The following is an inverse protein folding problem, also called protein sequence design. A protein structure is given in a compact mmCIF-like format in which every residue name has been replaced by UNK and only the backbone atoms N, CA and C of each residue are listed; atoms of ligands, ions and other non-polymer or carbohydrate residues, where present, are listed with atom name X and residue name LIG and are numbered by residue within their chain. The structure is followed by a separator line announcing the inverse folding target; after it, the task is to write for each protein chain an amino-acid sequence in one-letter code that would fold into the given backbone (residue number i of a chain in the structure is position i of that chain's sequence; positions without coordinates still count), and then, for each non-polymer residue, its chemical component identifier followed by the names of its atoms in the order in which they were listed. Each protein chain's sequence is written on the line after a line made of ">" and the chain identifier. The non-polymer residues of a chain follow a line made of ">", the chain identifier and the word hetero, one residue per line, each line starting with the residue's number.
data_IF_025543195552
#
_entry.id   IF_025543195552
#
_cell.length_a   1.000
_cell.length_b   1.000
_cell.length_c   1.000
_cell.angle_alpha   90.00
_cell.angle_beta   90.00
_cell.angle_gamma   90.00
#
_symmetry.space_group_name_H-M   'P 1'
#
loop_
_entity.id
_entity.type
_entity.pdbx_description
1 polymer ?
#
# COMPACT_ATOMS: atom_id res chain seq x y z
N UNK A 1 -23.44 -15.72 14.77
CA UNK A 1 -22.87 -15.04 13.61
C UNK A 1 -22.70 -13.71 13.76
N UNK A 2 -21.10 -13.66 13.67
CA UNK A 2 -19.87 -12.21 14.37
C UNK A 2 -20.39 -11.75 12.56
N UNK A 3 -20.36 -10.41 13.04
CA UNK A 3 -20.51 -9.19 12.28
C UNK A 3 -19.50 -9.25 10.97
N UNK A 4 -19.93 -9.50 9.52
CA UNK A 4 -19.13 -9.47 8.94
C UNK A 4 -18.93 -7.43 8.50
N UNK A 5 -19.56 -7.02 9.57
CA UNK A 5 -18.69 -5.35 8.94
C UNK A 5 -17.87 -5.35 9.71
N UNK A 6 -17.49 -5.81 10.78
CA UNK A 6 -16.05 -5.55 11.44
C UNK A 6 -14.97 -6.08 10.15
N UNK A 7 -15.12 -6.95 9.97
CA UNK A 7 -13.83 -7.47 8.65
C UNK A 7 -13.64 -6.34 7.50
N UNK A 8 -14.74 -6.49 7.15
CA UNK A 8 -14.66 -5.06 5.99
C UNK A 8 -13.70 -3.69 6.74
N UNK A 9 -14.28 -3.07 7.52
CA UNK A 9 -13.63 -1.51 8.56
C UNK A 9 -11.94 -1.97 8.65
N UNK A 10 -12.05 -3.16 9.32
CA UNK A 10 -10.54 -3.95 9.95
C UNK A 10 -10.10 -3.90 8.34
N UNK A 11 -10.06 -4.55 7.44
CA UNK A 11 -9.43 -4.50 6.23
C UNK A 11 -8.82 -3.23 5.18
N UNK A 12 -10.37 -2.41 5.90
CA UNK A 12 -10.36 -0.81 5.10
C UNK A 12 -9.22 0.02 5.82
N UNK A 13 -8.77 -0.27 7.18
CA UNK A 13 -7.90 0.24 8.27
C UNK A 13 -6.47 -0.19 7.83
N UNK A 14 -6.35 -0.99 7.51
CA UNK A 14 -4.97 -1.94 7.26
C UNK A 14 -4.49 -1.40 5.84
N UNK A 15 -5.49 -1.73 4.91
CA UNK A 15 -5.14 -0.88 3.68
C UNK A 15 -4.73 0.52 4.12
N UNK A 16 -5.36 1.62 4.42
CA UNK A 16 -5.29 2.69 4.51
C UNK A 16 -4.14 2.90 5.44
N UNK A 17 -2.93 2.16 6.52
CA UNK A 17 -2.28 1.99 7.32
C UNK A 17 -1.18 1.70 6.20
N UNK A 18 -1.39 0.48 5.28
CA UNK A 18 -0.11 0.18 4.29
C UNK A 18 -0.40 1.27 3.33
N UNK A 19 -0.97 2.09 3.00
CA UNK A 19 -0.77 3.13 1.88
C UNK A 19 -0.27 4.31 2.67
N UNK A 20 -0.41 5.00 3.64
CA UNK A 20 0.29 5.76 4.25
C UNK A 20 1.89 5.50 4.24
N UNK A 21 2.13 4.51 4.42
CA UNK A 21 3.59 3.72 4.77
C UNK A 21 4.05 3.49 3.50
N UNK A 22 3.47 3.39 2.44
CA UNK A 22 3.60 3.13 0.55
C UNK A 22 3.52 4.63 0.48
N UNK A 23 3.20 5.79 0.80
CA UNK A 23 3.60 6.85 0.33
C UNK A 23 4.75 7.95 1.25
N UNK A 24 4.93 7.06 2.76
CA UNK A 24 6.05 7.38 3.06
C UNK A 24 7.51 6.76 2.35
N UNK A 25 7.01 5.45 2.04
CA UNK A 25 8.53 5.12 1.11
C UNK A 25 8.47 5.76 -0.09
N UNK A 26 7.43 6.01 -0.91
CA UNK A 26 7.88 7.35 -2.13
C UNK A 26 8.26 8.72 -1.32
N UNK A 27 7.83 9.16 -0.64
CA UNK A 27 8.96 10.00 -0.04
C UNK A 27 10.87 10.29 0.33
N UNK A 28 10.80 8.92 0.35
CA UNK A 28 12.08 8.82 0.72
C UNK A 28 12.95 9.00 -0.75
N UNK A 29 12.26 8.98 -1.42
CA UNK A 29 13.19 9.42 -3.52
C UNK A 29 13.48 11.17 -3.44
N UNK A 30 12.94 11.60 -2.43
CA UNK A 30 13.23 13.29 -1.90
C UNK A 30 14.39 13.41 -1.30
N UNK A 31 14.68 12.17 -0.42
CA UNK A 31 16.24 12.42 0.27
C UNK A 31 16.90 12.13 -1.37
N UNK A 32 17.29 13.34 -1.81
CA UNK A 32 18.90 12.95 -2.56
C UNK A 32 19.65 13.76 -1.64
N UNK A 33 21.08 13.24 -1.67
CA UNK A 33 21.93 13.64 -0.99
C UNK A 33 22.59 14.97 -1.61
N UNK A 34 21.50 16.01 -1.21
CA UNK A 34 21.53 17.35 -1.64
C UNK A 34 22.37 17.96 -0.10
N UNK A 35 23.73 17.03 0.19
CA UNK A 35 24.28 17.49 1.72
C UNK A 35 25.13 18.93 1.32
N UNK A 36 24.77 19.96 0.96
CA UNK A 36 25.88 21.09 1.51
C UNK A 36 26.52 21.21 2.61
N UNK A 37 26.87 19.72 3.13
CA UNK A 37 27.61 20.06 4.84
C UNK A 37 28.82 19.05 4.90
N UNK A 38 28.86 18.57 3.59
CA UNK A 38 29.72 17.37 3.35
C UNK A 38 31.03 18.16 2.01
N UNK A 39 31.87 18.25 2.70
CA UNK A 39 33.06 18.46 1.87
C UNK A 39 33.39 17.36 0.72
N UNK A 40 33.50 16.06 0.93
CA UNK A 40 33.64 14.88 0.14
C UNK A 40 32.08 14.50 -0.78
N UNK A 41 32.59 14.95 -2.42
CA UNK A 41 31.89 14.45 -3.27
C UNK A 41 31.25 13.02 -3.28
N UNK A 42 29.95 13.11 -2.97
CA UNK A 42 29.36 11.10 -3.49
C UNK A 42 30.74 10.71 -4.38
N UNK A 43 31.12 9.68 -4.68
CA UNK A 43 31.36 8.71 -6.08
C UNK A 43 30.20 8.67 -6.68
N UNK A 44 30.35 8.30 -8.10
CA UNK A 44 29.62 7.57 -8.87
C UNK A 44 29.14 6.32 -8.49
N UNK A 45 29.71 5.45 -8.28
CA UNK A 45 29.76 4.30 -7.46
C UNK A 45 28.07 4.57 -6.36
N UNK A 46 28.30 5.49 -5.17
CA UNK A 46 27.03 5.52 -4.16
C UNK A 46 25.92 6.34 -4.82
N UNK A 47 26.39 7.02 -6.11
CA UNK A 47 25.13 7.71 -6.76
C UNK A 47 24.09 6.75 -7.03
N UNK A 48 25.04 5.63 -8.22
CA UNK A 48 24.35 4.84 -8.41
C UNK A 48 23.77 3.55 -7.95
N UNK A 49 24.58 3.28 -6.89
CA UNK A 49 23.56 2.35 -5.51
C UNK A 49 22.46 3.05 -4.94
N UNK A 50 22.46 4.43 -4.63
CA UNK A 50 21.53 5.13 -3.88
C UNK A 50 20.42 5.17 -5.11
N UNK A 51 20.86 5.28 -6.46
CA UNK A 51 19.19 5.55 -7.27
C UNK A 51 18.78 3.89 -7.67
N UNK A 52 19.80 3.25 -7.86
CA UNK A 52 19.23 2.01 -7.52
C UNK A 52 18.06 1.52 -6.35
N UNK A 53 18.57 1.65 -4.87
CA UNK A 53 17.88 1.82 -4.08
C UNK A 53 16.45 2.14 -4.24
N UNK A 54 16.37 3.76 -4.76
CA UNK A 54 15.59 4.30 -4.79
C UNK A 54 14.15 3.50 -6.52
N UNK A 55 15.16 3.34 -6.84
CA UNK A 55 14.51 2.51 -7.83
C UNK A 55 13.22 1.55 -7.35
N UNK A 56 13.98 0.61 -6.90
CA UNK A 56 13.42 -0.79 -6.30
C UNK A 56 12.74 -0.23 -4.77
N UNK A 57 12.77 1.22 -4.12
CA UNK A 57 11.44 1.15 -3.36
C UNK A 57 9.97 1.76 -4.27
N UNK A 58 10.14 2.13 -5.71
CA UNK A 58 9.60 2.86 -6.67
C UNK A 58 8.81 1.15 -7.29
N UNK A 59 9.16 0.45 -7.80
CA UNK A 59 9.07 -1.02 -7.95
C UNK A 59 8.04 -1.37 -6.54
N UNK A 60 8.64 -1.56 -5.99
CA UNK A 60 8.03 -2.25 -4.63
C UNK A 60 7.04 -0.93 -4.23
N UNK A 61 6.54 0.13 -4.16
CA UNK A 61 5.23 0.78 -3.85
C UNK A 61 4.43 0.98 -4.77
N UNK A 62 4.32 0.81 -6.29
CA UNK A 62 3.84 0.30 -7.24
C UNK A 62 3.20 -1.16 -6.83
N UNK A 63 3.59 -2.02 -6.62
CA UNK A 63 3.21 -3.45 -5.90
C UNK A 63 2.44 -3.59 -4.56
N UNK A 64 2.72 -3.30 -3.76
CA UNK A 64 2.04 -2.58 -2.85
C UNK A 64 0.75 -2.01 -2.78
N UNK A 65 0.52 -1.18 -3.95
CA UNK A 65 -0.35 -0.56 -4.37
C UNK A 65 -1.68 -1.40 -4.94
N UNK A 66 -1.30 -2.18 -5.73
CA UNK A 66 -2.07 -2.94 -6.50
C UNK A 66 -2.33 -3.75 -5.38
N UNK A 67 -1.74 -4.64 -4.37
CA UNK A 67 -2.22 -5.24 -3.26
C UNK A 67 -3.30 -4.71 -2.45
N UNK A 68 -2.80 -3.34 -1.89
CA UNK A 68 -3.75 -2.67 -1.20
C UNK A 68 -5.27 -2.24 -1.97
N UNK A 69 -5.49 -2.50 -3.38
CA UNK A 69 -6.38 -2.22 -3.86
C UNK A 69 -7.16 -3.32 -4.48
N UNK A 70 -6.75 -5.06 -4.47
CA UNK A 70 -7.27 -5.62 -4.45
C UNK A 70 -7.82 -6.11 -2.66
N UNK A 71 -7.13 -5.73 -1.70
CA UNK A 71 -7.29 -6.40 -0.32
C UNK A 71 -9.31 -5.67 -0.43
N UNK A 72 -9.35 -4.45 -0.83
CA UNK A 72 -9.99 -3.49 -0.41
C UNK A 72 -11.54 -4.04 -1.27
N UNK A 73 -11.58 -4.35 -2.82
CA UNK A 73 -12.14 -4.63 -3.96
C UNK A 73 -12.62 -5.79 -3.39
N UNK A 74 -11.76 -7.03 -2.41
CA UNK A 74 -12.30 -8.29 -1.80
C UNK A 74 -13.24 -7.88 -0.45
N UNK A 75 -12.76 -6.85 -0.16
CA UNK A 75 -13.40 -6.99 1.15
C UNK A 75 -14.63 -6.28 1.09
N UNK A 76 -14.61 -5.75 -0.60
CA UNK A 76 -16.29 -5.27 -0.88
C UNK A 76 -16.82 -5.47 -1.01
N UNK A 77 -16.19 -6.95 -1.91
CA UNK A 77 -17.10 -7.82 -2.58
C UNK A 77 -18.29 -9.06 -1.32
N UNK A 78 -17.19 -9.03 -0.62
CA UNK A 78 -17.97 -10.20 0.49
C UNK A 78 -19.17 -8.69 1.36
N UNK A 79 -18.87 -7.84 1.50
CA UNK A 79 -19.62 -7.00 2.48
C UNK A 79 -21.38 -6.67 1.46
N UNK A 80 -20.79 -6.78 0.32
CA UNK A 80 -22.26 -6.65 -1.14
C UNK A 80 -22.76 -8.02 -1.31
N UNK A 81 -21.73 -9.26 -0.86
CA UNK A 81 -22.51 -10.63 -0.70
C UNK A 81 -23.21 -11.29 0.24
N UNK A 82 -22.65 -10.24 1.42
CA UNK A 82 -23.62 -10.59 2.81
C UNK A 82 -24.68 -9.80 2.76
N UNK A 83 -24.61 -8.65 2.26
CA UNK A 83 -25.96 -7.97 1.72
C UNK A 83 -26.99 -8.76 1.13
N UNK A 84 -26.60 -9.22 -0.02
CA UNK A 84 -27.76 -9.80 -0.53
C UNK A 84 -27.92 -11.18 -0.09
N UNK A 85 -27.60 -12.04 0.86
CA UNK A 85 -27.80 -12.89 1.36
C UNK A 85 -28.93 -12.23 2.95
N UNK A 86 -28.39 -11.29 3.23
CA UNK A 86 -29.20 -10.25 4.36
C UNK A 86 -30.69 -9.95 3.47
N UNK A 87 -30.54 -9.48 2.89
CA UNK A 87 -31.84 -8.96 1.98
C UNK A 87 -32.44 -10.25 1.33
N UNK A 88 -32.21 -11.34 1.00
CA UNK A 88 -32.78 -12.55 0.60
C UNK A 88 -32.56 -12.46 -1.04
N UNK A 89 -32.25 -11.59 -1.41
CA UNK A 89 -32.16 -11.31 -2.79
C UNK A 89 -31.02 -12.66 -3.47
N UNK A 90 -29.98 -12.66 -2.54
CA UNK A 90 -28.83 -14.57 -3.13
C UNK A 90 -29.93 -15.22 -2.30
N UNK A 91 -30.20 -16.75 -2.78
CA UNK A 91 -30.19 -17.85 -1.80
C UNK A 91 -29.02 -18.89 -1.76
N UNK A 92 -28.89 -18.99 -1.09
CA UNK A 92 -27.31 -19.72 -0.43
C UNK A 92 -28.09 -21.40 -0.56
N UNK A 93 -27.66 -21.83 -1.71
CA UNK A 93 -27.89 -23.17 -2.11
C UNK A 93 -26.78 -24.73 -1.25
#
# INVERSE_FOLDING_TARGET
>A
MTEIKSDQREAQQLADELKAKSEALQETKKVMPAGSFSTVAPSEKMKEAFSNSLLYADQYTSLLQESIEKIVQTANSFSEQDHEIASGTKLIK
#
